data_IF_468053804567
#
_entry.id   IF_468053804567
#
_cell.length_a   1.000
_cell.length_b   1.000
_cell.length_c   1.000
_cell.angle_alpha   90.00
_cell.angle_beta   90.00
_cell.angle_gamma   90.00
#
_symmetry.space_group_name_H-M   'P 1'
#
loop_
_entity.id
_entity.type
_entity.pdbx_description
1 polymer ?
#
# COMPACT_ATOMS: atom_id res chain seq x y z
N UNK A 1 -11.58 -5.24 -37.09
CA UNK A 1 -10.77 -3.74 -37.55
C UNK A 1 -11.61 -2.64 -36.53
N UNK A 2 -12.70 -2.98 -36.31
CA UNK A 2 -13.68 -1.69 -35.66
C UNK A 2 -13.63 -1.74 -34.52
N UNK A 3 -13.57 -2.81 -33.67
CA UNK A 3 -13.39 -3.10 -32.29
C UNK A 3 -12.47 -2.24 -31.47
N UNK A 4 -10.84 -2.91 -32.22
CA UNK A 4 -9.66 -1.62 -31.82
C UNK A 4 -9.84 -0.77 -31.78
N UNK A 5 -10.77 -0.23 -32.47
CA UNK A 5 -10.76 1.77 -32.47
C UNK A 5 -11.57 1.67 -31.56
N UNK A 6 -12.41 1.18 -31.14
CA UNK A 6 -13.71 2.05 -29.78
C UNK A 6 -12.63 2.74 -28.88
N UNK A 7 -11.33 2.04 -28.06
CA UNK A 7 -10.49 2.61 -27.46
C UNK A 7 -9.52 3.60 -28.09
N UNK A 8 -9.58 4.54 -28.43
CA UNK A 8 -8.76 5.50 -29.15
C UNK A 8 -7.51 5.70 -28.17
N UNK A 9 -5.90 6.51 -28.87
CA UNK A 9 -5.30 6.52 -28.38
C UNK A 9 -4.00 5.25 -27.33
N UNK A 10 -4.78 4.27 -27.77
CA UNK A 10 -3.71 2.96 -27.22
C UNK A 10 -2.76 2.38 -28.61
N UNK A 11 -2.15 0.67 -27.65
CA UNK A 11 -1.54 0.14 -28.52
C UNK A 11 -2.19 -0.71 -29.90
N UNK A 12 -3.24 -0.79 -29.41
CA UNK A 12 -4.26 -1.85 -30.10
C UNK A 12 -4.71 -0.52 -31.40
N UNK A 13 -5.36 0.34 -30.64
CA UNK A 13 -6.01 0.87 -31.70
C UNK A 13 -4.92 1.69 -32.60
N UNK A 14 -3.79 1.31 -32.71
CA UNK A 14 -2.64 2.21 -33.77
C UNK A 14 -1.92 0.63 -34.11
N UNK A 15 -2.64 0.07 -34.41
CA UNK A 15 -2.03 -1.51 -35.11
C UNK A 15 -1.61 -1.03 -36.97
N UNK A 16 -0.83 -1.48 -37.37
CA UNK A 16 -0.29 -1.31 -38.78
C UNK A 16 0.18 -2.21 -39.11
N UNK A 17 0.01 -2.66 -40.83
CA UNK A 17 1.25 -3.54 -40.98
C UNK A 17 2.84 -3.14 -41.56
N UNK A 18 3.09 -2.20 -40.88
CA UNK A 18 3.93 -1.38 -40.77
C UNK A 18 5.01 -1.87 -39.12
N UNK A 19 4.55 -2.08 -38.73
CA UNK A 19 4.96 -2.37 -36.95
C UNK A 19 6.08 -3.48 -37.62
N UNK A 20 7.06 -3.78 -36.51
CA UNK A 20 7.88 -4.74 -36.72
C UNK A 20 7.50 -5.97 -35.83
N UNK A 21 6.03 -6.06 -35.22
CA UNK A 21 5.14 -7.46 -34.88
C UNK A 21 4.34 -8.02 -35.42
N UNK A 22 4.36 -7.68 -36.85
CA UNK A 22 2.88 -7.62 -37.61
C UNK A 22 3.94 -8.83 -38.78
N UNK A 23 3.03 -10.17 -38.84
CA UNK A 23 3.90 -11.03 -39.59
C UNK A 23 2.61 -11.47 -41.12
N UNK A 24 3.14 -10.82 -42.25
CA UNK A 24 2.62 -10.64 -43.07
C UNK A 24 2.77 -11.76 -44.32
N UNK A 25 2.61 -13.09 -43.94
CA UNK A 25 2.49 -14.36 -44.07
C UNK A 25 1.24 -15.11 -43.48
N UNK A 26 1.29 -14.87 -42.36
CA UNK A 26 0.23 -15.13 -41.26
C UNK A 26 -1.24 -14.19 -41.33
N UNK A 27 -1.14 -13.21 -41.52
CA UNK A 27 -1.30 -11.84 -41.58
C UNK A 27 -1.97 -11.90 -39.92
N UNK A 28 -1.18 -11.96 -38.98
CA UNK A 28 -1.21 -11.90 -37.61
C UNK A 28 -0.12 -11.19 -36.63
N UNK A 29 -0.59 -10.35 -35.40
CA UNK A 29 0.25 -9.60 -34.88
C UNK A 29 0.58 -9.95 -33.36
N UNK A 30 1.83 -10.42 -33.94
CA UNK A 30 2.79 -11.20 -32.38
C UNK A 30 2.79 -10.19 -31.00
N UNK A 31 2.92 -10.82 -29.45
CA UNK A 31 2.59 -10.03 -28.41
C UNK A 31 3.61 -11.06 -28.08
N UNK A 32 4.43 -10.86 -27.38
CA UNK A 32 5.20 -11.97 -25.86
C UNK A 32 5.06 -11.18 -24.82
N UNK A 33 3.69 -11.24 -24.44
CA UNK A 33 2.89 -10.53 -23.06
C UNK A 33 2.14 -11.90 -22.74
N UNK A 34 1.76 -11.52 -20.84
CA UNK A 34 1.02 -12.15 -20.42
C UNK A 34 -0.30 -12.68 -21.29
N UNK A 35 -0.83 -14.24 -21.38
CA UNK A 35 -2.60 -14.11 -22.54
C UNK A 35 -3.07 -14.08 -21.81
N UNK A 36 -3.17 -14.52 -20.13
CA UNK A 36 -4.38 -14.35 -19.79
C UNK A 36 -4.83 -12.80 -19.27
N UNK A 37 -3.83 -11.67 -19.10
CA UNK A 37 -4.26 -10.08 -19.09
C UNK A 37 -4.87 -9.35 -20.37
N UNK A 38 -3.85 -10.19 -21.55
CA UNK A 38 -4.22 -9.92 -23.04
C UNK A 38 -6.23 -10.31 -23.40
N UNK A 39 -6.70 -11.45 -22.74
CA UNK A 39 -7.82 -11.61 -22.40
C UNK A 39 -8.83 -9.97 -22.16
N UNK A 40 -8.71 -9.83 -21.00
CA UNK A 40 -9.29 -9.02 -20.00
C UNK A 40 -9.14 -7.45 -21.18
N UNK A 41 -8.16 -7.18 -21.56
CA UNK A 41 -7.82 -6.36 -22.31
C UNK A 41 -8.72 -6.22 -24.02
N UNK A 42 -8.59 -7.28 -24.27
CA UNK A 42 -9.59 -7.26 -25.55
C UNK A 42 -10.92 -7.55 -25.05
N UNK A 43 -11.46 -8.02 -24.39
CA UNK A 43 -13.06 -7.65 -23.66
C UNK A 43 -13.48 -6.16 -23.27
N UNK A 44 -12.14 -5.15 -22.66
CA UNK A 44 -12.42 -4.54 -22.77
C UNK A 44 -12.64 -3.18 -23.73
N UNK A 45 -12.11 -3.72 -24.91
CA UNK A 45 -12.71 -3.16 -26.17
C UNK A 45 -13.59 -3.38 -27.01
N UNK A 46 -14.48 -4.86 -26.38
CA UNK A 46 -15.66 -5.36 -27.18
C UNK A 46 -16.65 -4.71 -26.37
N UNK A 47 -16.38 -4.37 -24.80
CA UNK A 47 -17.51 -4.47 -23.85
C UNK A 47 -17.60 -3.09 -23.38
N UNK A 48 -16.56 -2.50 -23.34
CA UNK A 48 -16.04 -0.85 -22.42
C UNK A 48 -16.07 -1.37 -21.26
N UNK A 49 -15.95 -2.01 -20.72
CA UNK A 49 -15.70 -2.25 -18.91
C UNK A 49 -14.64 -3.22 -19.14
N UNK A 50 -13.89 -2.60 -18.08
CA UNK A 50 -12.36 -3.32 -17.65
C UNK A 50 -12.74 -3.74 -16.45
N UNK A 51 -12.29 -5.11 -16.64
CA UNK A 51 -12.62 -6.20 -15.63
C UNK A 51 -10.79 -6.90 -14.70
N UNK A 52 -10.54 -7.05 -14.05
CA UNK A 52 -9.87 -7.21 -13.31
C UNK A 52 -9.50 -8.99 -13.14
N UNK A 53 -8.46 -9.54 -13.56
CA UNK A 53 -8.48 -11.15 -13.54
C UNK A 53 -7.93 -11.48 -12.14
N UNK A 54 -8.59 -12.00 -11.98
CA UNK A 54 -8.46 -13.04 -10.52
C UNK A 54 -6.92 -14.05 -10.50
N UNK A 55 -6.75 -14.21 -11.20
CA UNK A 55 -5.39 -15.50 -11.40
C UNK A 55 -4.32 -14.72 -11.18
N UNK A 56 -4.01 -13.28 -11.23
CA UNK A 56 -3.09 -12.18 -11.63
C UNK A 56 -3.52 -11.38 -10.23
N UNK A 57 -1.55 -11.08 -9.96
CA UNK A 57 -1.66 -9.79 -9.21
C UNK A 57 -1.81 -8.70 -9.57
N UNK A 58 -2.61 -7.72 -8.94
CA UNK A 58 -2.39 -6.14 -8.98
C UNK A 58 -1.81 -5.28 -9.42
N UNK A 59 -0.13 -5.68 -9.37
CA UNK A 59 0.79 -4.89 -9.79
C UNK A 59 1.55 -5.68 -11.57
N UNK A 60 1.12 -7.25 -11.85
CA UNK A 60 1.41 -7.44 -13.10
C UNK A 60 0.51 -7.03 -13.82
N UNK A 61 -1.08 -6.68 -13.53
CA UNK A 61 -1.84 -6.46 -14.23
C UNK A 61 -1.63 -4.54 -14.56
N UNK A 62 -0.93 -3.72 -14.04
CA UNK A 62 -0.60 -2.42 -14.30
C UNK A 62 -0.02 -1.96 -15.44
N UNK A 63 0.87 -2.93 -15.17
CA UNK A 63 1.90 -2.98 -15.45
C UNK A 63 1.93 -3.37 -17.54
N UNK A 64 1.17 -4.31 -17.65
CA UNK A 64 0.12 -4.84 -18.80
C UNK A 64 -0.39 -3.68 -19.24
N UNK A 65 -1.58 -3.37 -18.40
CA UNK A 65 -2.28 -1.65 -18.57
C UNK A 65 -1.39 -0.71 -19.33
N UNK A 66 -0.40 -0.64 -18.43
CA UNK A 66 0.59 0.41 -19.17
C UNK A 66 0.90 -0.25 -20.32
N UNK A 67 1.62 -1.04 -20.60
CA UNK A 67 2.02 -1.62 -22.33
C UNK A 67 1.09 -1.21 -23.22
N UNK A 68 -0.28 -1.71 -22.67
CA UNK A 68 -1.30 -1.39 -23.26
C UNK A 68 -1.88 -0.15 -23.83
N UNK A 69 -1.37 0.93 -22.59
CA UNK A 69 -1.68 2.33 -23.06
C UNK A 69 -3.04 1.75 -22.92
N UNK A 70 -3.44 1.77 -21.54
CA UNK A 70 -4.80 1.72 -20.68
C UNK A 70 -4.74 2.32 -19.52
N UNK A 71 -5.56 2.75 -18.97
CA UNK A 71 -5.61 3.64 -17.64
C UNK A 71 -6.47 2.70 -16.91
N UNK A 72 -5.38 2.74 -15.86
CA UNK A 72 -5.93 1.12 -14.73
C UNK A 72 -7.05 1.82 -13.48
N UNK A 73 -7.35 3.58 -13.95
CA UNK A 73 -8.26 3.99 -13.01
C UNK A 73 -9.93 3.51 -13.61
N UNK A 74 -9.62 3.28 -14.86
CA UNK A 74 -11.10 2.27 -15.67
C UNK A 74 -11.41 1.31 -14.82
N UNK A 75 -10.69 0.54 -14.21
CA UNK A 75 -11.11 -0.71 -13.54
C UNK A 75 -12.79 -0.73 -13.50
N UNK A 76 -13.38 -1.39 -13.16
CA UNK A 76 -15.02 -1.66 -12.92
C UNK A 76 -15.00 -1.96 -11.13
N UNK A 77 -15.84 -1.28 -10.67
CA UNK A 77 -16.01 -0.94 -9.15
C UNK A 77 -16.34 -2.66 -8.28
N UNK A 78 -16.53 -3.41 -9.23
CA UNK A 78 -16.35 -5.06 -8.53
C UNK A 78 -15.12 -5.54 -8.71
N UNK A 79 -14.65 -4.81 -9.16
CA UNK A 79 -13.08 -5.38 -9.52
C UNK A 79 -12.17 -4.39 -8.55
N UNK A 80 -12.57 -3.36 -7.71
CA UNK A 80 -11.46 -2.31 -7.14
C UNK A 80 -10.48 -3.20 -5.80
N UNK A 81 -11.73 -3.79 -4.97
CA UNK A 81 -10.97 -4.66 -3.59
C UNK A 81 -10.09 -5.38 -3.99
N UNK A 82 -10.47 -6.00 -4.99
CA UNK A 82 -9.17 -7.47 -4.96
C UNK A 82 -8.10 -6.51 -5.64
N UNK A 83 -8.01 -5.79 -6.76
CA UNK A 83 -7.52 -4.78 -7.20
C UNK A 83 -5.98 -4.22 -6.42
N UNK A 84 -6.91 -3.23 -5.70
CA UNK A 84 -5.96 -2.69 -4.78
C UNK A 84 -5.18 -3.17 -3.48
N UNK A 85 -5.83 -4.44 -3.42
CA UNK A 85 -5.17 -5.35 -1.90
C UNK A 85 -4.08 -5.60 -2.05
N UNK A 86 -3.57 -5.48 -2.80
CA UNK A 86 -1.42 -6.00 -2.72
C UNK A 86 -1.30 -4.02 -2.70
N UNK A 87 -1.29 -3.03 -3.40
CA UNK A 87 -1.17 -1.94 -2.83
C UNK A 87 -1.34 -1.34 -1.51
N UNK A 88 -3.00 -1.52 -1.21
CA UNK A 88 -2.77 -0.86 0.20
C UNK A 88 -2.35 -1.52 1.18
N UNK A 89 -1.59 -3.30 0.96
CA UNK A 89 -0.88 -3.88 1.99
C UNK A 89 0.19 -3.06 1.89
N UNK A 90 0.93 -3.11 0.45
CA UNK A 90 2.18 -2.41 0.70
C UNK A 90 2.32 -0.99 1.27
N UNK A 91 0.98 -0.53 1.26
CA UNK A 91 1.08 1.14 1.87
C UNK A 91 0.87 0.64 3.64
N UNK A 92 0.00 -0.22 3.74
CA UNK A 92 0.05 -0.05 5.53
C UNK A 92 1.01 -1.00 5.97
N UNK A 93 1.96 -1.77 5.59
CA UNK A 93 3.34 -2.46 5.89
C UNK A 93 4.28 -0.87 5.61
N UNK A 94 4.57 -0.19 4.68
CA UNK A 94 5.08 1.01 4.70
C UNK A 94 4.87 1.67 6.12
N UNK A 95 3.85 1.99 6.41
CA UNK A 95 2.73 2.83 7.68
C UNK A 95 3.85 2.23 9.14
N UNK A 96 3.60 0.91 9.08
CA UNK A 96 4.14 -0.07 9.97
C UNK A 96 5.87 -0.55 10.51
N UNK A 97 6.78 -0.41 9.02
CA UNK A 97 7.66 -0.18 9.08
C UNK A 97 8.56 1.38 9.12
N UNK A 98 7.36 2.39 8.93
CA UNK A 98 8.14 3.79 9.60
C UNK A 98 7.58 3.87 11.30
N UNK A 99 6.47 3.15 11.95
CA UNK A 99 5.96 2.97 13.07
C UNK A 99 7.23 2.11 14.07
N UNK A 100 7.64 1.09 13.22
CA UNK A 100 8.65 0.08 14.14
C UNK A 100 10.33 0.92 13.95
N UNK A 101 10.44 2.24 13.07
CA UNK A 101 12.06 2.82 13.10
C UNK A 101 11.56 4.24 14.36
N UNK A 102 10.38 4.37 14.63
CA UNK A 102 9.78 4.93 15.49
C UNK A 102 10.26 4.32 17.44
N UNK A 103 10.69 3.12 17.15
CA UNK A 103 11.19 2.87 18.25
C UNK A 103 12.38 2.65 18.94
N UNK A 104 12.98 3.60 18.30
CA UNK A 104 14.02 4.09 19.34
C UNK A 104 13.35 5.15 20.42
N UNK A 105 14.28 5.07 21.28
CA UNK A 105 13.64 5.40 22.88
C UNK A 105 14.25 6.60 22.75
N UNK A 106 12.92 7.39 22.98
CA UNK A 106 13.02 9.33 22.92
C UNK A 106 13.26 9.67 23.88
N UNK A 107 14.76 11.00 23.60
CA UNK A 107 15.42 11.41 24.17
C UNK A 107 14.42 12.13 25.27
N UNK A 108 15.55 12.46 26.43
CA UNK A 108 14.90 13.28 27.48
C UNK A 108 14.45 14.59 27.14
N UNK A 109 14.59 15.14 25.71
CA UNK A 109 14.45 16.78 25.30
C UNK A 109 13.07 16.02 24.94
N UNK A 110 12.60 15.18 24.08
CA UNK A 110 11.44 14.41 23.55
C UNK A 110 10.41 14.30 24.23
N UNK A 111 10.82 13.80 25.95
CA UNK A 111 10.05 13.38 26.80
C UNK A 111 9.41 14.77 27.39
N UNK A 112 10.41 15.59 27.83
CA UNK A 112 10.03 17.18 28.57
C UNK A 112 8.91 17.73 27.29
N UNK A 113 9.69 17.57 26.03
CA UNK A 113 8.21 18.34 25.33
C UNK A 113 6.70 17.89 25.19
N UNK A 114 6.91 16.45 25.50
CA UNK A 114 5.58 15.69 25.15
C UNK A 114 4.85 16.06 26.58
N UNK A 115 5.63 16.09 27.82
CA UNK A 115 4.93 16.17 28.96
C UNK A 115 5.05 17.88 29.43
N UNK A 116 5.09 18.81 28.41
CA UNK A 116 5.23 20.42 28.27
C UNK A 116 6.35 20.78 29.46
N UNK A 117 7.53 20.07 29.69
CA UNK A 117 8.27 20.36 31.11
C UNK A 117 9.67 21.21 30.01
N UNK A 118 9.81 21.48 28.53
CA UNK A 118 10.53 22.09 28.26
C UNK A 118 11.19 23.14 28.22
N UNK A 119 10.70 24.19 29.36
CA UNK A 119 11.25 24.96 30.03
C UNK A 119 11.77 24.96 31.41
N UNK A 120 11.86 23.73 31.91
CA UNK A 120 12.44 23.11 33.13
C UNK A 120 13.56 22.50 32.62
N UNK A 121 13.21 22.01 31.59
CA UNK A 121 14.75 20.67 31.54
C UNK A 121 15.67 21.72 30.75
N UNK A 122 15.58 22.69 29.92
CA UNK A 122 16.68 23.90 29.48
C UNK A 122 17.04 24.69 30.58
N UNK A 123 16.43 24.87 31.70
CA UNK A 123 16.64 25.77 32.38
C UNK A 123 17.46 24.72 33.87
N UNK A 124 17.58 23.23 33.76
CA UNK A 124 17.66 22.52 34.27
C UNK A 124 17.42 22.27 35.72
N UNK A 125 16.34 22.85 36.03
CA UNK A 125 15.16 22.84 37.67
C UNK A 125 14.08 22.02 37.27
N UNK A 126 14.43 21.03 37.15
CA UNK A 126 13.36 19.48 36.89
C UNK A 126 13.05 19.09 38.11
N UNK A 127 11.92 18.78 38.36
CA UNK A 127 11.51 18.31 39.88
C UNK A 127 11.34 16.97 39.37
N UNK A 128 11.72 16.48 40.66
CA UNK A 128 11.75 14.81 40.86
C UNK A 128 10.74 14.38 40.04
N UNK A 129 9.55 14.87 40.62
CA UNK A 129 8.01 14.22 40.31
C UNK A 129 7.81 14.26 38.27
N UNK A 130 8.55 15.01 37.90
CA UNK A 130 8.45 15.42 36.49
C UNK A 130 9.77 14.38 35.96
N UNK A 131 10.36 13.84 36.44
CA UNK A 131 11.64 12.74 36.36
C UNK A 131 10.73 11.45 35.78
N UNK A 132 9.95 11.23 37.16
CA UNK A 132 9.51 10.41 37.64
C UNK A 132 8.12 9.80 37.05
N UNK A 133 7.18 10.97 36.34
CA UNK A 133 6.25 10.93 35.43
C UNK A 133 5.94 9.95 34.75
N UNK A 134 6.86 10.48 33.50
CA UNK A 134 6.50 9.86 32.38
C UNK A 134 7.27 8.22 32.43
N UNK A 135 8.21 7.93 33.24
CA UNK A 135 8.37 6.16 33.70
C UNK A 135 7.36 5.72 33.96
N UNK A 136 6.62 6.30 34.86
CA UNK A 136 5.54 5.82 35.56
C UNK A 136 4.03 6.00 34.42
N UNK A 137 4.20 6.80 33.45
CA UNK A 137 3.05 7.00 32.43
C UNK A 137 3.30 5.21 31.46
N UNK A 138 4.73 5.46 30.92
CA UNK A 138 5.07 4.40 30.13
C UNK A 138 5.09 3.25 30.45
N UNK A 139 5.04 3.00 31.67
CA UNK A 139 4.62 1.50 32.69
C UNK A 139 3.27 1.26 32.34
N UNK A 140 1.99 2.24 32.36
CA UNK A 140 1.12 1.66 32.51
C UNK A 140 0.23 1.83 31.01
N UNK A 141 0.72 2.47 30.23
CA UNK A 141 0.31 2.77 29.11
C UNK A 141 0.97 2.06 27.91
N UNK A 142 1.97 2.00 27.72
CA UNK A 142 2.73 1.09 26.64
C UNK A 142 3.29 0.00 27.43
N UNK A 143 2.42 -1.62 27.55
CA UNK A 143 2.25 -2.70 27.47
C UNK A 143 4.18 -3.65 26.98
N UNK A 144 4.08 -2.99 26.33
CA UNK A 144 5.73 -3.16 25.39
C UNK A 144 6.72 -2.53 25.89
N UNK A 145 6.96 -1.52 27.11
CA UNK A 145 7.83 -0.59 27.39
C UNK A 145 9.03 -0.78 28.50
N UNK A 146 8.56 -2.17 29.44
CA UNK A 146 8.90 -2.96 30.22
C UNK A 146 8.59 -4.39 30.53
N UNK A 147 9.36 -5.27 31.40
CA UNK A 147 8.85 -6.54 31.26
C UNK A 147 8.03 -6.18 32.75
N UNK A 148 8.30 -5.47 33.16
CA UNK A 148 7.26 -5.03 34.70
C UNK A 148 6.05 -4.59 34.06
N UNK A 149 5.58 -3.52 32.51
CA UNK A 149 4.61 -3.29 31.84
C UNK A 149 3.92 -4.19 31.31
N UNK A 150 4.55 -5.38 30.50
CA UNK A 150 4.57 -6.49 30.40
C UNK A 150 3.36 -7.27 31.47
N UNK A 151 3.59 -7.62 32.41
CA UNK A 151 3.34 -8.31 33.34
C UNK A 151 1.85 -7.70 33.74
N UNK A 152 2.05 -6.32 34.08
CA UNK A 152 0.84 -5.23 34.27
C UNK A 152 -0.05 -5.07 33.20
N UNK A 153 0.05 -5.46 32.05
CA UNK A 153 -0.47 -5.53 30.72
C UNK A 153 -1.64 -7.22 31.09
N UNK A 154 -0.40 -7.70 31.33
CA UNK A 154 -1.74 -9.30 31.31
C UNK A 154 -2.14 -9.72 32.42
N UNK A 155 -2.37 -9.08 33.60
CA UNK A 155 -3.08 -8.83 34.64
C UNK A 155 -4.70 -7.97 34.50
N UNK A 156 -4.52 -6.37 33.57
CA UNK A 156 -4.95 -6.00 33.05
C UNK A 156 -6.35 -6.65 32.38
N UNK A 157 -5.44 -7.06 31.45
CA UNK A 157 -6.31 -8.15 30.26
C UNK A 157 -7.41 -9.32 30.94
N UNK A 158 -6.13 -9.89 32.51
CA UNK A 158 -7.33 -10.95 32.73
C UNK A 158 -7.90 -10.36 33.97
N UNK A 159 -8.03 -9.14 34.35
CA UNK A 159 -9.27 -8.64 34.89
C UNK A 159 -10.51 -7.90 33.96
N UNK A 160 -10.42 -8.11 32.94
CA UNK A 160 -11.35 -7.66 31.79
C UNK A 160 -11.54 -8.37 31.08
N UNK A 161 -11.42 -9.75 31.16
CA UNK A 161 -11.54 -10.76 30.16
C UNK A 161 -12.52 -12.25 31.40
N UNK A 162 -12.46 -11.83 33.16
CA UNK A 162 -13.08 -12.44 34.09
C UNK A 162 -14.25 -11.57 34.31
#
# INVERSE_FOLDING_TARGET
KATLKKIPATRLSRLTEALANYDPILNEYFFDRHPGVFAQVLNYYRTGKLHYPTDVCGPLFEEELEYWGLDSNQVEPCCWMTYTAHRDTQETLAVLDRLDLDTDKPSEEEVARKFGFEDAYFSGNISWWQKTKPKLWSLFDEPYSSQAAKVIGVISVFFICV
#
